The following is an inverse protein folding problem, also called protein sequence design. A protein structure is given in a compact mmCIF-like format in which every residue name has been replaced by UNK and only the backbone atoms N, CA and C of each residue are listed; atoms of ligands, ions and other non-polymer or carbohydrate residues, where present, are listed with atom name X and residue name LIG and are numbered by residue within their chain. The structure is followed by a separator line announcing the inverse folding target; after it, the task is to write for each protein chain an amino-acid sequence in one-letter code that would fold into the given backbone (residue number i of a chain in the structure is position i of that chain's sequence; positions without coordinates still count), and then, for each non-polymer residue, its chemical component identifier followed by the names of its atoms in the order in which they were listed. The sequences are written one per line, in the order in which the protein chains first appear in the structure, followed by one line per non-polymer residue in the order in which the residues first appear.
data_IF_984441955306
#
_entry.id   IF_984441955306
#
_cell.length_a   1.000
_cell.length_b   1.000
_cell.length_c   1.000
_cell.angle_alpha   90.00
_cell.angle_beta   90.00
_cell.angle_gamma   90.00
#
_symmetry.space_group_name_H-M   'P 1'
#
loop_
_entity.id
_entity.type
_entity.pdbx_description
1 polymer ?
#
# COMPACT_ATOMS: atom_id res chain seq x y z
N UNK A 1 9.75 -1.96 -21.58
CA UNK A 1 10.66 -1.80 -20.29
C UNK A 1 9.63 -2.18 -19.13
N UNK A 2 10.92 -2.50 -18.29
CA UNK A 2 10.33 -3.52 -16.97
C UNK A 2 9.81 -1.52 -15.86
N UNK A 3 8.97 -1.41 -15.32
CA UNK A 3 8.61 -0.69 -14.32
C UNK A 3 9.39 -0.72 -13.14
N UNK A 4 10.08 0.24 -12.78
CA UNK A 4 10.57 0.01 -11.42
C UNK A 4 9.47 0.05 -10.67
N UNK A 5 9.83 -0.37 -9.24
CA UNK A 5 8.34 -1.00 -8.53
C UNK A 5 8.92 -0.62 -7.09
N UNK A 6 8.21 0.45 -6.15
CA UNK A 6 8.46 0.49 -5.27
C UNK A 6 7.35 0.50 -4.11
N UNK A 7 7.59 -0.41 -3.02
CA UNK A 7 6.17 -0.88 -2.32
C UNK A 7 6.73 -0.24 -0.69
N UNK A 8 5.81 0.93 -0.58
CA UNK A 8 5.78 1.56 0.73
C UNK A 8 4.93 1.16 1.64
N UNK A 9 5.31 -0.03 2.67
CA UNK A 9 4.78 -0.66 3.92
C UNK A 9 4.54 0.31 5.48
N UNK A 10 3.60 0.47 5.55
CA UNK A 10 2.90 0.84 6.82
C UNK A 10 2.48 -0.30 7.80
N UNK A 11 3.02 -0.44 8.44
CA UNK A 11 2.30 -1.33 9.63
C UNK A 11 3.37 -1.45 10.96
N UNK A 12 2.30 -0.46 11.87
CA UNK A 12 2.96 -0.62 13.38
C UNK A 12 3.28 -1.68 13.71
N UNK A 13 2.98 -2.88 13.64
CA UNK A 13 3.75 -4.33 14.43
C UNK A 13 3.81 -5.27 13.37
N UNK A 14 4.71 -5.36 12.46
CA UNK A 14 4.62 -6.10 11.03
C UNK A 14 5.22 -7.32 11.98
N UNK A 15 6.01 -7.40 12.43
CA UNK A 15 6.66 -8.23 12.97
C UNK A 15 5.95 -9.45 13.43
N UNK A 16 4.48 -9.14 13.85
CA UNK A 16 4.17 -10.34 14.37
C UNK A 16 2.22 -10.08 12.79
N UNK A 17 2.72 -9.59 12.32
CA UNK A 17 1.82 -9.84 10.76
C UNK A 17 1.65 -10.96 9.74
N UNK A 18 0.94 -12.37 10.28
CA UNK A 18 0.70 -12.95 9.35
C UNK A 18 0.35 -12.39 7.58
N UNK A 19 -0.58 -11.74 7.90
CA UNK A 19 -1.24 -11.16 6.55
C UNK A 19 -0.10 -9.94 5.58
N UNK A 20 0.11 -9.42 6.28
CA UNK A 20 1.12 -8.34 5.45
C UNK A 20 2.23 -9.07 4.87
N UNK A 21 3.32 -9.99 6.31
CA UNK A 21 4.50 -10.73 5.95
C UNK A 21 3.93 -11.78 4.71
N UNK A 22 2.91 -12.65 4.39
CA UNK A 22 2.54 -13.17 3.80
C UNK A 22 2.72 -12.69 2.13
N UNK A 23 1.47 -11.53 2.20
CA UNK A 23 1.78 -10.74 0.68
C UNK A 23 3.31 -10.18 0.44
N UNK A 24 4.01 -9.79 1.07
CA UNK A 24 5.17 -9.43 0.74
C UNK A 24 6.30 -10.34 0.90
N UNK A 25 5.68 -11.53 1.03
CA UNK A 25 6.73 -12.48 0.66
C UNK A 25 6.15 -13.37 -0.78
N UNK A 26 5.07 -13.12 -1.05
CA UNK A 26 4.76 -13.64 -2.40
C UNK A 26 5.09 -12.86 -3.33
N UNK A 27 4.79 -10.95 -3.21
CA UNK A 27 5.51 -10.52 -4.18
C UNK A 27 6.51 -10.36 -4.51
N UNK A 28 7.83 -10.52 -3.14
CA UNK A 28 9.06 -10.76 -3.32
C UNK A 28 9.39 -11.99 -4.47
N UNK A 29 8.71 -12.99 -4.25
CA UNK A 29 9.07 -14.03 -5.17
C UNK A 29 8.52 -14.33 -6.87
N UNK A 30 7.65 -13.06 -7.21
CA UNK A 30 7.02 -13.28 -8.15
C UNK A 30 7.96 -11.52 -8.92
N UNK A 31 7.85 -10.52 -8.12
CA UNK A 31 8.81 -8.96 -8.18
C UNK A 31 10.52 -9.51 -7.95
N UNK A 32 11.28 -9.79 -7.90
CA UNK A 32 12.23 -10.14 -7.29
C UNK A 32 13.39 -8.75 -7.29
N UNK A 33 12.78 -8.07 -8.33
CA UNK A 33 13.80 -6.79 -7.94
C UNK A 33 12.74 -5.31 -7.22
N UNK A 34 11.98 -5.77 -7.00
CA UNK A 34 10.40 -5.16 -5.65
C UNK A 34 11.52 -4.51 -4.68
N UNK A 35 11.44 -2.66 -4.42
CA UNK A 35 11.99 -2.29 -3.40
C UNK A 35 10.98 -2.28 -2.11
N UNK A 36 11.04 -2.39 -1.62
CA UNK A 36 10.40 -2.24 0.16
C UNK A 36 10.74 -1.85 1.02
N UNK A 37 10.36 -0.52 1.12
CA UNK A 37 9.91 0.52 2.31
C UNK A 37 9.61 0.30 3.21
N UNK A 38 10.23 -0.49 4.11
CA UNK A 38 8.99 -0.23 5.99
C UNK A 38 9.03 0.71 6.74
N UNK A 39 8.38 1.86 6.54
CA UNK A 39 8.50 3.37 6.97
C UNK A 39 8.23 3.14 8.32
N UNK A 40 7.63 2.18 9.33
CA UNK A 40 7.77 1.91 10.71
C UNK A 40 9.10 1.63 11.18
N UNK A 41 9.81 0.73 10.50
CA UNK A 41 11.21 0.25 10.95
C UNK A 41 11.87 1.19 10.40
N UNK A 42 12.27 2.22 9.59
CA UNK A 42 12.94 3.27 8.65
C UNK A 42 13.31 4.12 10.11
N UNK A 43 11.63 4.86 10.55
CA UNK A 43 11.57 6.00 11.23
C UNK A 43 10.77 5.15 12.34
N UNK A 44 11.46 4.72 13.53
CA UNK A 44 10.50 4.58 14.71
C UNK A 44 10.59 5.37 15.80
N UNK A 45 11.22 6.48 15.48
CA UNK A 45 10.49 7.66 16.30
C UNK A 45 9.92 8.69 15.68
N UNK A 46 9.40 8.20 14.53
CA UNK A 46 8.53 8.76 13.49
C UNK A 46 9.53 10.03 13.08
N UNK A 47 10.50 10.29 13.00
CA UNK A 47 11.45 11.36 11.96
C UNK A 47 11.57 10.87 10.38
N UNK A 48 10.74 10.83 9.66
CA UNK A 48 10.79 11.15 8.17
C UNK A 48 11.77 11.44 7.68
N UNK A 49 12.76 10.96 7.11
CA UNK A 49 13.59 11.22 6.43
C UNK A 49 13.18 11.93 4.82
N UNK A 50 12.68 13.17 4.69
CA UNK A 50 11.47 13.32 3.72
C UNK A 50 12.60 13.24 2.28
N UNK A 51 14.04 13.66 2.22
CA UNK A 51 14.21 13.71 0.80
C UNK A 51 14.86 12.76 1.01
N UNK A 52 15.43 11.59 1.40
CA UNK A 52 15.38 10.23 1.25
C UNK A 52 14.15 9.67 0.54
N UNK A 53 13.03 9.34 0.89
CA UNK A 53 11.62 9.26 0.46
C UNK A 53 11.40 9.69 -0.82
N UNK A 54 11.62 10.84 -0.99
CA UNK A 54 11.48 11.63 -1.61
C UNK A 54 11.96 11.37 -3.17
N UNK A 55 13.65 10.99 -2.88
CA UNK A 55 14.59 10.16 -3.54
C UNK A 55 14.26 8.99 -4.66
N UNK A 56 13.36 8.26 -3.13
CA UNK A 56 12.76 6.52 -3.69
C UNK A 56 11.88 6.82 -4.91
N UNK A 57 10.37 7.91 -4.53
CA UNK A 57 9.71 8.16 -5.34
C UNK A 57 9.83 8.68 -6.63
N UNK A 58 11.12 9.79 -7.10
CA UNK A 58 11.47 9.74 -8.40
C UNK A 58 11.82 9.23 -9.07
N UNK A 59 12.89 7.68 -8.31
CA UNK A 59 13.75 6.79 -8.89
C UNK A 59 12.37 5.33 -9.32
N UNK A 60 11.51 6.02 -8.81
CA UNK A 60 10.39 4.75 -9.28
C UNK A 60 8.98 4.89 -10.06
N UNK A 61 8.69 3.90 -10.45
CA UNK A 61 7.35 4.50 -11.69
C UNK A 61 6.04 4.27 -11.19
N UNK A 62 6.22 3.24 -10.44
CA UNK A 62 5.06 2.73 -9.49
C UNK A 62 4.87 2.45 -8.07
N UNK A 63 4.18 3.16 -7.22
CA UNK A 63 4.00 3.44 -5.71
C UNK A 63 3.26 2.34 -5.38
N UNK A 64 3.67 1.38 -4.57
CA UNK A 64 2.33 0.64 -3.77
C UNK A 64 2.40 1.34 -2.38
N UNK A 65 1.32 0.99 -1.77
CA UNK A 65 0.34 1.37 -0.31
C UNK A 65 0.08 0.53 0.13
N UNK A 66 0.98 -0.30 1.10
CA UNK A 66 0.57 -1.62 1.47
C UNK A 66 0.61 -1.28 2.70
N UNK A 67 -0.55 -1.50 4.17
CA UNK A 67 -1.01 -1.62 4.51
C UNK A 67 -2.58 -2.38 5.45
N UNK A 68 -2.62 -2.52 6.67
CA UNK A 68 -3.53 -2.84 7.13
C UNK A 68 -4.48 -1.64 7.66
N UNK A 69 -5.73 -1.54 7.63
CA UNK A 69 -6.84 -0.84 7.43
C UNK A 69 -7.15 -0.58 9.06
N UNK A 70 -7.23 0.59 10.02
CA UNK A 70 -7.46 1.04 11.09
C UNK A 70 -8.67 1.74 11.29
N UNK A 71 -9.73 1.71 11.68
CA UNK A 71 -10.82 2.21 12.28
C UNK A 71 -11.24 2.78 10.26
N UNK A 72 -11.42 1.91 9.59
CA UNK A 72 -11.81 2.64 8.60
C UNK A 72 -10.64 3.81 7.81
N UNK A 73 -9.46 3.54 8.39
CA UNK A 73 -8.57 4.65 7.31
C UNK A 73 -6.87 3.99 7.64
N UNK A 74 -6.74 4.51 6.91
CA UNK A 74 -5.08 4.18 6.74
C UNK A 74 -4.58 4.50 8.10
N UNK A 75 -3.00 3.65 8.45
CA UNK A 75 -1.98 3.71 9.72
C UNK A 75 -2.21 5.46 9.94
N UNK A 76 -1.77 6.00 11.22
CA UNK A 76 -1.91 7.39 11.02
C UNK A 76 -0.34 8.06 10.58
N UNK A 77 0.51 6.63 11.05
CA UNK A 77 2.28 7.20 10.07
C UNK A 77 2.08 7.03 8.89
N UNK A 78 1.15 6.06 8.09
CA UNK A 78 1.39 6.77 6.68
C UNK A 78 0.54 8.01 6.05
N UNK A 79 -0.55 8.26 7.26
CA UNK A 79 -0.86 10.04 7.01
C UNK A 79 0.30 10.79 7.25
N UNK A 80 1.12 11.06 8.18
CA UNK A 80 1.76 11.44 8.83
C UNK A 80 3.18 11.59 7.51
N UNK A 81 3.23 10.03 6.82
CA UNK A 81 4.22 10.27 5.78
C UNK A 81 3.92 10.89 4.28
N UNK A 82 2.74 10.57 4.07
CA UNK A 82 1.89 12.01 3.13
C UNK A 82 2.02 13.43 3.56
N UNK A 83 1.76 13.72 4.66
CA UNK A 83 1.86 14.95 5.04
C UNK A 83 3.55 15.84 5.23
N UNK A 84 4.42 14.88 5.18
CA UNK A 84 6.28 15.26 5.55
C UNK A 84 6.33 15.23 4.04
N UNK A 85 6.10 14.10 3.08
CA UNK A 85 6.54 13.88 1.49
C UNK A 85 6.47 14.42 1.05
N UNK A 86 5.13 14.66 1.18
CA UNK A 86 4.48 15.43 -0.40
C UNK A 86 4.27 16.77 -0.42
N UNK A 87 5.62 17.75 -0.29
CA UNK A 87 5.79 18.77 0.26
C UNK A 87 5.26 19.69 -1.04
N UNK A 88 4.88 20.85 -0.77
CA UNK A 88 4.80 21.88 -2.08
C UNK A 88 6.01 22.24 -2.90
N UNK A 89 6.21 22.05 -4.11
CA UNK A 89 7.11 22.10 -4.64
C UNK A 89 7.84 20.80 -5.29
N UNK A 90 7.51 19.79 -4.29
CA UNK A 90 7.90 18.48 -4.81
C UNK A 90 6.54 17.47 -5.81
N UNK A 91 5.73 17.55 -4.88
CA UNK A 91 4.36 16.75 -5.27
C UNK A 91 3.31 17.73 -5.90
N UNK A 92 3.30 19.11 -5.84
CA UNK A 92 2.54 19.81 -6.03
C UNK A 92 2.91 21.27 -5.90
N UNK A 93 1.84 22.03 -6.71
CA UNK A 93 1.88 23.52 -6.73
C UNK A 93 3.08 24.07 -7.66
N UNK A 94 3.99 24.99 -7.09
CA UNK A 94 4.66 25.38 -8.42
C UNK A 94 5.88 25.07 -8.58
N UNK A 95 6.27 24.63 -9.88
CA UNK A 95 7.40 23.23 -9.65
C UNK A 95 7.25 22.11 -9.36
N UNK A 96 6.29 21.84 -8.46
CA UNK A 96 5.99 20.43 -8.26
C UNK A 96 4.91 19.79 -9.10
N UNK A 97 5.77 18.88 -9.72
CA UNK A 97 5.55 17.69 -10.83
C UNK A 97 6.43 16.50 -10.41
N UNK A 98 6.91 16.34 -9.74
CA UNK A 98 7.75 15.35 -9.22
C UNK A 98 7.34 13.98 -9.38
N UNK A 99 5.77 13.95 -8.98
CA UNK A 99 5.16 12.73 -9.10
C UNK A 99 4.31 12.73 -10.45
N UNK A 100 4.24 13.34 -11.11
CA UNK A 100 4.04 13.26 -12.65
C UNK A 100 3.43 12.39 -13.15
N UNK A 101 2.83 11.37 -13.44
CA UNK A 101 2.27 10.29 -14.68
C UNK A 101 2.80 8.80 -13.50
N UNK A 102 3.76 8.78 -12.36
CA UNK A 102 3.97 7.65 -11.50
C UNK A 102 2.37 6.98 -11.16
N UNK A 103 2.40 5.71 -10.92
CA UNK A 103 1.25 5.00 -10.95
C UNK A 103 1.39 4.93 -9.51
N UNK A 104 -0.03 4.58 -9.08
CA UNK A 104 -0.38 3.96 -7.71
C UNK A 104 -1.32 3.17 -7.48
N UNK A 105 -1.07 1.83 -6.96
CA UNK A 105 -2.04 0.99 -6.43
C UNK A 105 -2.07 0.68 -4.86
N UNK A 106 -2.97 0.73 -4.51
CA UNK A 106 -3.60 0.53 -2.95
C UNK A 106 -3.78 -1.17 -2.58
N UNK A 107 -3.14 -1.43 -1.68
CA UNK A 107 -2.78 -2.97 -1.27
C UNK A 107 -3.29 -3.25 0.32
N UNK A 108 -4.28 -3.18 0.68
CA UNK A 108 -4.89 -3.61 1.88
C UNK A 108 -5.51 -4.64 2.90
N UNK A 109 -4.97 -4.95 3.91
CA UNK A 109 -5.97 -6.04 4.35
C UNK A 109 -6.67 -5.58 5.45
N UNK A 110 -8.12 -6.08 5.91
CA UNK A 110 -9.24 -5.95 6.67
C UNK A 110 -9.47 -6.91 7.88
N UNK A 111 -9.49 -6.32 9.15
CA UNK A 111 -9.80 -7.83 10.12
C UNK A 111 -11.32 -7.68 9.95
N UNK A 112 -12.66 -6.92 9.55
CA UNK A 112 -14.03 -6.99 9.15
C UNK A 112 -14.08 -7.43 7.70
N UNK A 113 -14.96 -8.07 7.45
CA UNK A 113 -15.80 -8.73 6.15
C UNK A 113 -16.01 -7.65 5.17
N UNK A 114 -15.52 -8.03 3.52
CA UNK A 114 -16.54 -7.05 2.47
C UNK A 114 -17.57 -6.79 2.73
N UNK A 115 -18.78 -7.57 3.38
CA UNK A 115 -19.78 -7.86 3.56
C UNK A 115 -20.49 -6.27 3.77
N UNK A 116 -19.49 -6.32 5.19
CA UNK A 116 -19.79 -4.59 6.00
C UNK A 116 -19.53 -3.30 5.24
N UNK A 117 -18.60 -3.24 4.10
CA UNK A 117 -18.85 -2.65 3.07
C UNK A 117 -19.86 -2.42 1.56
N UNK A 118 -21.20 -2.86 1.50
CA UNK A 118 -21.72 -3.04 1.00
C UNK A 118 -22.70 -2.12 0.62
N UNK A 119 -23.32 -1.22 1.63
CA UNK A 119 -24.11 -0.85 1.65
C UNK A 119 -23.73 0.93 1.77
N UNK A 120 -23.94 1.67 2.64
CA UNK A 120 -23.47 3.42 2.93
C UNK A 120 -22.22 3.38 2.72
N UNK A 121 -21.26 2.64 2.96
CA UNK A 121 -19.63 2.60 2.70
C UNK A 121 -19.15 1.76 2.37
N UNK A 122 -18.52 2.24 0.88
CA UNK A 122 -18.12 1.48 0.05
C UNK A 122 -16.35 1.56 -0.10
N UNK A 123 -15.98 0.10 -0.19
CA UNK A 123 -14.66 0.17 -0.17
C UNK A 123 -14.00 1.53 -1.12
N UNK A 124 -14.84 1.77 -2.31
CA UNK A 124 -14.50 2.85 -3.20
C UNK A 124 -14.82 4.16 -2.47
N UNK A 125 -15.16 4.45 -1.59
CA UNK A 125 -15.53 5.30 -0.63
C UNK A 125 -13.94 5.65 0.68
N UNK A 126 -13.90 4.88 1.21
CA UNK A 126 -12.07 4.59 1.72
C UNK A 126 -10.92 4.59 1.05
N UNK A 127 -10.87 4.55 -0.78
CA UNK A 127 -10.12 4.82 -1.38
C UNK A 127 -10.06 5.93 -1.82
N UNK A 128 -10.85 7.01 -1.85
CA UNK A 128 -11.41 8.03 -2.19
C UNK A 128 -10.08 9.66 -1.65
N UNK A 129 -9.86 9.70 -0.43
CA UNK A 129 -8.40 10.28 -0.42
C UNK A 129 -7.25 9.72 -1.21
N UNK A 130 -7.25 8.45 -1.55
CA UNK A 130 -6.16 7.93 -2.52
C UNK A 130 -6.01 8.56 -4.33
N UNK A 131 -7.22 8.31 -4.10
CA UNK A 131 -7.94 9.21 -5.44
C UNK A 131 -8.06 10.56 -5.73
N UNK A 132 -7.59 11.36 -4.80
CA UNK A 132 -7.91 12.44 -4.74
C UNK A 132 -6.71 13.12 -4.92
N UNK A 133 -5.53 12.48 -3.67
CA UNK A 133 -3.87 12.91 -3.69
C UNK A 133 -3.44 12.39 -5.06
N UNK A 134 -3.48 11.24 -5.66
CA UNK A 134 -3.46 10.98 -6.94
C UNK A 134 -3.72 11.88 -8.26
N UNK A 135 -4.92 12.51 -8.31
CA UNK A 135 -5.02 13.52 -9.34
C UNK A 135 -4.86 14.99 -8.49
N UNK A 136 -4.63 15.30 -7.70
CA UNK A 136 -3.95 16.56 -6.65
C UNK A 136 -2.30 16.36 -7.75
N UNK A 137 -1.72 15.31 -7.20
CA UNK A 137 -0.51 15.47 -8.02
C UNK A 137 -0.16 15.41 -9.08
N UNK A 138 -0.62 15.18 -10.06
CA UNK A 138 -0.84 14.28 -11.41
C UNK A 138 -0.36 13.01 -11.61
N UNK A 139 -0.27 12.18 -10.53
CA UNK A 139 -0.16 10.91 -10.75
C UNK A 139 -1.57 9.60 -10.99
N UNK A 140 -1.37 8.57 -11.14
CA UNK A 140 -2.31 7.32 -12.08
C UNK A 140 -2.75 6.84 -11.03
N UNK A 141 -3.99 6.69 -10.09
CA UNK A 141 -4.74 5.83 -9.58
C UNK A 141 -4.95 4.52 -10.59
N UNK A 142 -4.29 3.44 -10.31
CA UNK A 142 -4.30 2.41 -11.57
C UNK A 142 -5.17 1.37 -10.57
N UNK A 143 -5.69 1.67 -9.26
CA UNK A 143 -6.17 -0.13 -8.86
C UNK A 143 -5.95 0.18 -7.39
N UNK A 144 -6.64 -1.07 -6.95
CA UNK A 144 -6.64 -1.43 -5.46
C UNK A 144 -6.68 -3.03 -5.20
N UNK A 145 -5.96 -4.05 -4.33
CA UNK A 145 -6.54 -5.20 -3.66
C UNK A 145 -6.42 -5.13 -2.61
N UNK A 146 -7.53 -5.57 -2.05
CA UNK A 146 -8.41 -5.80 -0.60
C UNK A 146 -8.13 -7.52 0.16
N UNK A 147 -8.26 -7.54 1.29
CA UNK A 147 -7.80 -8.93 1.63
C UNK A 147 -9.06 -8.61 3.04
N UNK A 148 -9.85 -9.58 2.95
CA UNK A 148 -10.66 -9.12 4.45
C UNK A 148 -10.72 -10.38 5.15
N UNK A 149 -11.12 -10.56 6.16
CA UNK A 149 -11.78 -11.38 7.61
C UNK A 149 -10.17 -11.68 8.13
N UNK A 150 -9.00 -10.54 8.18
CA UNK A 150 -7.68 -10.79 8.63
C UNK A 150 -8.37 -10.29 10.26
N UNK A 151 -7.91 -11.82 10.93
CA UNK A 151 -8.13 -11.89 12.37
C UNK A 151 -7.35 -11.96 13.01
N UNK A 152 -7.04 -11.48 13.97
CA UNK A 152 -5.58 -12.04 15.14
C UNK A 152 -5.56 -13.46 15.24
N UNK A 153 -6.86 -14.01 15.81
CA UNK A 153 -6.52 -15.19 16.02
C UNK A 153 -6.51 -16.40 15.32
N UNK A 154 -6.26 -16.14 13.87
CA UNK A 154 -6.35 -17.11 12.95
C UNK A 154 -5.72 -18.59 13.40
N UNK A 155 -4.09 -18.92 14.22
CA UNK A 155 -3.16 -18.86 14.78
C UNK A 155 -3.03 -20.78 15.19
N UNK A 156 -4.54 -20.37 15.39
CA UNK A 156 -5.39 -21.86 16.54
C UNK A 156 -6.14 -22.91 15.52
N UNK A 157 -6.11 -22.62 14.18
CA UNK A 157 -7.11 -23.23 13.43
C UNK A 157 -6.18 -23.85 11.75
N UNK A 158 -5.70 -25.19 11.81
CA UNK A 158 -4.55 -24.68 10.60
C UNK A 158 -5.55 -25.03 9.29
N UNK A 159 -6.86 -25.35 8.98
CA UNK A 159 -7.03 -25.14 8.00
C UNK A 159 -7.86 -23.84 7.31
N UNK A 160 -8.60 -22.97 8.78
CA UNK A 160 -8.60 -21.50 8.03
C UNK A 160 -6.86 -20.92 7.67
N UNK A 161 -6.13 -20.62 8.87
CA UNK A 161 -4.45 -20.37 8.15
C UNK A 161 -4.46 -20.56 6.93
N UNK A 162 -4.34 -21.84 6.31
CA UNK A 162 -4.40 -21.95 4.96
C UNK A 162 -5.59 -21.70 4.13
N UNK A 163 -6.48 -21.59 4.17
CA UNK A 163 -7.03 -20.93 3.03
C UNK A 163 -6.90 -19.19 3.27
N UNK A 164 -6.56 -18.70 4.34
CA UNK A 164 -5.86 -17.34 4.87
C UNK A 164 -4.67 -17.28 3.69
N UNK A 165 -3.77 -18.01 3.95
CA UNK A 165 -2.78 -17.66 3.05
C UNK A 165 -2.90 -18.06 1.55
N UNK A 166 -3.77 -18.59 1.37
CA UNK A 166 -3.79 -18.79 -0.16
C UNK A 166 -4.70 -17.45 -0.36
N UNK A 167 -5.31 -16.80 0.24
CA UNK A 167 -6.19 -14.94 -0.28
C UNK A 167 -4.91 -14.44 -0.24
N UNK A 168 -4.07 -14.65 0.85
CA UNK A 168 -2.99 -13.21 0.69
C UNK A 168 -1.95 -13.54 -0.15
N UNK A 169 -1.84 -15.09 -1.01
CA UNK A 169 -1.21 -15.51 -1.66
C UNK A 169 -1.87 -14.85 -3.25
N UNK A 170 -2.70 -14.99 -3.43
CA UNK A 170 -3.70 -14.65 -4.38
C UNK A 170 -3.75 -13.20 -4.32
N UNK A 171 -4.17 -12.15 -3.35
CA UNK A 171 -3.60 -10.56 -3.47
C UNK A 171 -2.86 -10.67 -3.83
N UNK A 172 -1.52 -11.07 -3.53
CA UNK A 172 -0.06 -10.52 -3.94
C UNK A 172 -0.08 -10.52 -5.86
N UNK A 173 -0.88 -11.68 -6.60
CA UNK A 173 -1.17 -12.08 -7.68
C UNK A 173 -1.86 -11.07 -8.27
N UNK A 174 -2.64 -10.72 -7.74
CA UNK A 174 -3.60 -9.51 -8.70
C UNK A 174 -3.21 -8.34 -8.72
N UNK A 175 -2.08 -8.07 -7.54
CA UNK A 175 -1.39 -6.70 -7.64
C UNK A 175 -0.34 -7.27 -8.74
N UNK A 176 0.41 -7.96 -8.85
CA UNK A 176 0.53 -8.38 -10.26
C UNK A 176 0.17 -7.84 -11.70
N UNK A 177 -0.96 -8.76 -11.47
CA UNK A 177 -2.21 -8.51 -12.43
C UNK A 177 -2.70 -6.97 -12.80
N UNK A 178 -2.68 -6.19 -11.84
CA UNK A 178 -2.86 -4.86 -12.03
C UNK A 178 -1.41 -3.94 -12.72
N UNK A 179 -0.44 -4.20 -12.45
CA UNK A 179 1.01 -4.27 -13.21
C UNK A 179 1.06 -4.41 -14.05
N UNK A 180 0.73 -5.50 -14.51
CA UNK A 180 0.74 -6.17 -16.08
C UNK A 180 0.13 -5.15 -16.87
N UNK A 181 -1.28 -4.92 -16.54
CA UNK A 181 -2.16 -3.93 -17.18
C UNK A 181 -1.70 -2.76 -17.39
N UNK A 182 -0.59 -1.89 -16.50
CA UNK A 182 -0.78 -0.91 -17.17
C UNK A 182 0.14 -0.45 -18.16
N UNK A 183 -0.50 0.27 -19.00
CA UNK A 183 -0.24 0.83 -20.34
C UNK A 183 0.44 1.83 -20.48
#
# INVERSE_FOLDING_TARGET
MSFKILLVLCHPNYDNSFANKTIITKLKSLIPEIEIDHIDSLYPDGKINVKSEQEKLIKNDIIIFQFPMYWHNRPHFLSQWFEDVYEYGFAYGTNGDKLKNKKIIVSMTLGNTLDFFKDEISIDNLLSPFKASAKYTQQKFCGFVVTDNIINNIKDNLEILEDRKKALEKHAEKIVEIINNIK
#
